data_IF_957419684630
#
_entry.id   IF_957419684630
#
_cell.length_a   1.000
_cell.length_b   1.000
_cell.length_c   1.000
_cell.angle_alpha   90.00
_cell.angle_beta   90.00
_cell.angle_gamma   90.00
#
_symmetry.space_group_name_H-M   'P 1'
#
loop_
_entity.id
_entity.type
_entity.pdbx_description
1 polymer ?
#
# COMPACT_ATOMS: atom_id res chain seq x y z
N UNK A 1 72.14 14.38 -71.48
CA UNK A 1 70.51 14.24 -71.76
C UNK A 1 70.15 14.35 -70.15
N UNK A 2 69.33 15.34 -70.38
CA UNK A 2 68.73 15.80 -68.74
C UNK A 2 67.53 15.20 -68.97
N UNK A 3 67.21 14.30 -67.82
CA UNK A 3 66.06 13.89 -66.81
C UNK A 3 65.01 14.41 -66.11
N UNK A 4 64.13 15.26 -66.63
CA UNK A 4 63.48 16.17 -65.64
C UNK A 4 62.38 14.93 -64.77
N UNK A 5 62.19 14.81 -63.51
CA UNK A 5 61.71 14.48 -62.67
C UNK A 5 60.14 15.66 -62.31
N UNK A 6 58.95 15.56 -62.78
CA UNK A 6 57.88 16.06 -62.24
C UNK A 6 57.66 15.58 -61.34
N UNK A 7 57.49 16.15 -59.55
CA UNK A 7 56.81 15.84 -58.44
C UNK A 7 55.16 16.53 -58.56
N UNK A 8 54.30 15.37 -58.78
CA UNK A 8 53.23 15.34 -58.09
C UNK A 8 53.15 15.70 -56.92
N UNK A 9 52.48 17.03 -56.32
CA UNK A 9 51.87 17.43 -54.58
C UNK A 9 50.50 16.81 -54.68
N UNK A 10 50.42 15.77 -53.74
CA UNK A 10 49.03 15.08 -53.66
C UNK A 10 48.40 16.49 -52.25
N UNK A 11 47.17 16.74 -52.57
CA UNK A 11 46.71 17.51 -51.88
C UNK A 11 45.70 16.57 -50.71
N UNK A 12 46.25 16.67 -49.42
CA UNK A 12 45.29 16.10 -48.40
C UNK A 12 44.27 16.72 -48.45
N UNK A 13 42.79 16.66 -48.66
CA UNK A 13 42.12 17.38 -47.88
C UNK A 13 41.22 16.68 -47.07
N UNK A 14 41.26 17.69 -45.47
CA UNK A 14 41.03 17.04 -44.77
C UNK A 14 39.38 17.82 -44.53
N UNK A 15 38.17 17.17 -44.25
CA UNK A 15 37.42 16.76 -44.22
C UNK A 15 36.65 17.03 -42.87
N UNK A 16 36.20 18.05 -42.09
CA UNK A 16 35.98 18.30 -40.70
C UNK A 16 34.63 17.07 -40.34
N UNK A 17 35.02 16.64 -39.47
CA UNK A 17 33.74 15.24 -39.05
C UNK A 17 33.01 16.48 -38.18
N UNK A 18 31.93 17.19 -39.06
CA UNK A 18 31.14 17.37 -37.55
C UNK A 18 30.50 16.58 -36.22
N UNK A 19 30.77 16.41 -35.26
CA UNK A 19 30.18 15.22 -34.21
C UNK A 19 29.00 16.17 -33.91
N UNK A 20 27.96 15.70 -34.06
CA UNK A 20 26.50 16.12 -33.63
C UNK A 20 26.38 15.70 -32.12
N UNK A 21 26.66 16.01 -31.01
CA UNK A 21 26.22 15.89 -30.00
C UNK A 21 24.67 15.59 -29.72
N UNK A 22 24.14 14.94 -29.45
CA UNK A 22 22.76 14.66 -29.45
C UNK A 22 22.69 14.75 -27.81
N UNK A 23 22.29 16.47 -27.56
CA UNK A 23 22.39 16.26 -26.49
C UNK A 23 20.51 15.57 -25.92
N UNK A 24 20.71 14.69 -25.05
CA UNK A 24 19.89 13.49 -25.02
C UNK A 24 19.13 14.89 -23.33
N UNK A 25 17.90 15.36 -23.91
CA UNK A 25 17.41 16.15 -23.05
C UNK A 25 16.59 15.26 -21.95
N UNK A 26 16.44 15.97 -20.46
CA UNK A 26 16.37 15.11 -19.19
C UNK A 26 14.82 14.53 -19.52
N UNK A 27 15.09 12.88 -19.53
CA UNK A 27 13.76 12.62 -19.88
C UNK A 27 12.52 12.95 -18.54
N UNK A 28 11.71 13.58 -18.61
CA UNK A 28 10.68 13.85 -18.03
C UNK A 28 10.26 12.83 -16.99
N UNK A 29 10.90 12.95 -15.80
CA UNK A 29 10.60 11.80 -14.46
C UNK A 29 8.95 12.11 -14.94
N UNK A 30 7.94 10.95 -14.80
CA UNK A 30 6.85 10.99 -14.94
C UNK A 30 6.99 10.94 -13.31
N UNK A 31 5.80 11.91 -12.75
CA UNK A 31 5.50 12.33 -11.36
C UNK A 31 5.24 11.11 -10.61
N UNK A 32 5.19 10.11 -10.16
CA UNK A 32 4.61 9.30 -9.10
C UNK A 32 3.78 10.10 -8.77
N UNK A 33 1.86 9.67 -8.94
CA UNK A 33 1.40 10.14 -7.87
C UNK A 33 1.48 9.06 -6.84
N UNK A 34 1.12 9.47 -6.10
CA UNK A 34 0.78 8.75 -4.34
C UNK A 34 -0.83 9.61 -3.78
N UNK A 35 -1.35 8.00 -3.31
CA UNK A 35 -2.60 8.03 -2.83
C UNK A 35 -2.54 7.94 -1.34
N UNK A 36 -3.12 8.73 -0.31
CA UNK A 36 -3.44 8.38 0.79
C UNK A 36 -4.51 7.74 1.39
N UNK A 37 -4.85 6.91 1.62
CA UNK A 37 -6.09 5.94 2.12
C UNK A 37 -6.23 5.58 3.46
N UNK A 38 -7.40 6.44 4.37
CA UNK A 38 -7.29 5.60 5.40
C UNK A 38 -8.72 4.78 5.38
N UNK A 39 -7.93 3.80 5.66
CA UNK A 39 -9.24 2.43 6.22
C UNK A 39 -9.70 2.58 7.33
N UNK A 40 -11.13 2.03 6.96
CA UNK A 40 -12.30 1.61 8.25
C UNK A 40 -12.29 0.50 8.50
N UNK A 41 -12.80 -0.08 9.98
CA UNK A 41 -13.12 -0.97 9.88
C UNK A 41 -14.66 -1.75 9.11
N UNK A 42 -14.52 -2.94 9.39
CA UNK A 42 -15.60 -3.86 8.63
C UNK A 42 -15.58 -4.78 9.93
N UNK A 43 -16.96 -5.47 10.22
CA UNK A 43 -17.36 -6.32 10.69
C UNK A 43 -17.01 -6.31 12.20
N UNK A 44 -17.05 -4.70 13.10
CA UNK A 44 -16.90 -4.20 14.15
C UNK A 44 -15.16 -5.12 14.57
N UNK A 45 -14.63 -5.36 13.31
CA UNK A 45 -12.92 -5.43 13.77
C UNK A 45 -12.24 -4.51 14.47
N UNK A 46 -12.72 -3.91 14.93
CA UNK A 46 -11.83 -2.62 15.49
C UNK A 46 -10.37 -2.15 14.51
N UNK A 47 -10.41 -2.99 13.66
CA UNK A 47 -9.23 -2.44 12.35
C UNK A 47 -9.31 -1.22 12.19
N UNK A 48 -8.39 -0.44 11.68
CA UNK A 48 -8.32 1.02 11.08
C UNK A 48 -6.75 1.01 10.54
N UNK A 49 -6.62 1.90 9.49
CA UNK A 49 -5.13 1.97 9.43
C UNK A 49 -5.06 3.23 8.42
N UNK A 50 -3.65 3.16 7.43
CA UNK A 50 -3.98 4.38 6.53
C UNK A 50 -2.74 2.95 5.23
N UNK A 51 -3.30 3.78 4.38
CA UNK A 51 -2.50 2.94 3.18
C UNK A 51 -1.72 3.61 2.09
N UNK A 52 -0.72 4.43 1.98
CA UNK A 52 -0.32 5.05 0.88
C UNK A 52 0.13 4.08 -0.50
N UNK A 53 -0.76 4.29 -0.97
CA UNK A 53 -0.28 3.89 -2.62
C UNK A 53 0.34 4.58 -3.66
N UNK A 54 1.27 3.94 -4.16
CA UNK A 54 1.83 4.98 -5.61
C UNK A 54 2.11 4.03 -6.50
N UNK A 55 1.89 4.90 -7.70
CA UNK A 55 2.40 3.86 -9.18
C UNK A 55 3.43 5.53 -10.06
N UNK A 56 4.65 4.67 -10.26
CA UNK A 56 5.15 4.96 -11.92
C UNK A 56 5.68 4.00 -12.38
N UNK A 57 4.80 5.03 -13.79
CA UNK A 57 5.13 3.57 -14.63
C UNK A 57 4.51 2.67 -14.40
N UNK A 58 4.72 1.44 -14.46
CA UNK A 58 4.55 0.45 -14.00
C UNK A 58 4.74 -0.36 -12.41
N UNK A 59 5.41 0.64 -12.02
CA UNK A 59 6.02 0.17 -10.47
C UNK A 59 5.21 0.66 -9.39
N UNK A 60 4.73 0.05 -8.84
CA UNK A 60 3.77 0.07 -7.73
C UNK A 60 4.30 0.25 -6.02
N UNK A 61 3.88 1.10 -5.52
CA UNK A 61 4.41 0.51 -4.08
C UNK A 61 3.77 1.10 -2.91
N UNK A 62 3.30 0.06 -2.15
CA UNK A 62 2.20 0.13 -1.10
C UNK A 62 3.05 0.27 -0.07
N UNK A 63 2.89 1.13 0.92
CA UNK A 63 2.88 1.37 2.23
C UNK A 63 1.67 1.24 2.94
N UNK A 64 2.08 0.43 4.08
CA UNK A 64 0.18 0.23 4.85
C UNK A 64 0.48 0.46 6.33
N UNK A 65 -0.17 1.27 7.29
CA UNK A 65 -0.14 1.09 8.79
C UNK A 65 -0.99 1.01 9.43
N UNK A 66 -1.54 -0.34 10.22
CA UNK A 66 -2.68 -0.90 10.62
C UNK A 66 -2.49 -1.47 12.24
N UNK A 67 -3.71 -1.08 12.82
CA UNK A 67 -3.88 -1.56 14.33
C UNK A 67 -5.05 -1.97 14.30
N UNK A 68 -5.43 -2.68 15.42
CA UNK A 68 -6.64 -2.81 16.17
C UNK A 68 -6.57 -4.45 15.27
N UNK A 69 -5.82 -5.00 14.39
CA UNK A 69 -5.83 -6.14 14.25
C UNK A 69 -5.43 -7.20 14.90
N UNK A 70 -5.89 -9.01 14.89
CA UNK A 70 -5.27 -9.97 15.43
C UNK A 70 -4.60 -10.18 15.86
N UNK A 71 -3.67 -10.24 17.54
CA UNK A 71 -2.22 -10.29 17.73
C UNK A 71 -1.54 -11.37 16.70
N UNK A 72 -0.52 -11.30 16.42
CA UNK A 72 0.37 -12.39 16.15
C UNK A 72 -0.14 -13.05 14.98
N UNK A 73 -1.28 -13.15 14.32
CA UNK A 73 -1.74 -13.35 13.40
C UNK A 73 -1.56 -13.17 11.91
N UNK A 74 -1.13 -13.79 10.80
CA UNK A 74 -1.21 -13.45 9.31
C UNK A 74 -2.77 -12.77 9.09
N UNK A 75 -2.57 -11.62 8.44
CA UNK A 75 -3.69 -10.31 7.37
C UNK A 75 -3.31 -10.73 6.14
N UNK A 76 -4.04 -11.28 5.43
CA UNK A 76 -4.46 -11.55 4.03
C UNK A 76 -5.02 -10.11 3.77
N UNK A 77 -4.16 -9.64 2.73
CA UNK A 77 -4.18 -8.11 2.17
C UNK A 77 -3.97 -7.77 0.98
N UNK A 78 -5.40 -7.28 0.49
CA UNK A 78 -5.07 -7.20 -1.17
C UNK A 78 -5.52 -5.77 -1.81
N UNK A 79 -5.42 -5.54 -2.80
CA UNK A 79 -5.62 -4.72 -3.94
C UNK A 79 -7.27 -4.96 -4.16
N UNK A 80 -8.22 -5.26 -4.47
CA UNK A 80 -9.56 -5.68 -4.82
C UNK A 80 -10.10 -4.23 -5.95
N UNK A 81 -11.01 -4.81 -6.75
CA UNK A 81 -11.44 -3.75 -7.72
C UNK A 81 -12.25 -4.21 -9.09
N UNK A 82 -11.60 -3.57 -9.83
CA UNK A 82 -11.67 -3.73 -11.36
C UNK A 82 -10.65 -2.99 -12.36
N UNK A 83 -10.79 -3.57 -13.03
CA UNK A 83 -9.54 -2.40 -14.61
C UNK A 83 -10.32 -2.19 -15.89
N UNK A 84 -11.65 -2.66 -15.39
CA UNK A 84 -12.72 -2.85 -16.61
C UNK A 84 -13.86 -1.89 -16.53
N UNK A 85 -13.38 -0.68 -15.49
CA UNK A 85 -14.47 0.11 -15.31
C UNK A 85 -15.55 -0.19 -14.71
N UNK A 86 -15.72 -1.36 -14.21
CA UNK A 86 -16.71 -1.37 -12.74
C UNK A 86 -16.32 -0.74 -11.35
N UNK A 87 -17.54 0.08 -11.12
CA UNK A 87 -17.54 1.02 -9.60
C UNK A 87 -17.72 0.24 -8.63
N UNK A 88 -16.48 -1.01 -7.86
CA UNK A 88 -16.24 -1.21 -7.03
C UNK A 88 -16.27 -0.51 -5.15
N UNK A 89 -16.64 -1.02 -4.40
CA UNK A 89 -16.49 -0.02 -3.25
C UNK A 89 -16.50 -0.94 -2.01
N UNK A 90 -16.03 -0.17 -0.85
CA UNK A 90 -16.06 -0.92 0.62
C UNK A 90 -17.62 -1.76 0.90
N UNK A 91 -17.45 -2.74 1.35
CA UNK A 91 -18.77 -3.36 1.64
C UNK A 91 -19.40 -2.68 2.85
N UNK A 92 -20.73 -2.47 3.21
CA UNK A 92 -21.80 -2.41 4.48
C UNK A 92 -21.98 -3.43 4.91
N UNK A 93 -22.65 -3.53 6.40
CA UNK A 93 -23.13 -4.48 7.02
C UNK A 93 -24.02 -4.95 6.62
N UNK A 94 -24.59 -4.41 5.12
CA UNK A 94 -25.57 -5.02 4.14
C UNK A 94 -25.57 -5.89 2.94
N UNK A 95 -24.12 -6.14 3.56
CA UNK A 95 -23.57 -7.56 2.95
C UNK A 95 -23.55 -8.29 3.44
N UNK A 96 -24.02 -8.23 4.85
CA UNK A 96 -24.45 -9.62 5.13
C UNK A 96 -25.34 -10.19 4.99
N UNK A 97 -25.66 -11.25 4.26
CA UNK A 97 -26.77 -11.99 3.10
C UNK A 97 -27.46 -12.84 4.27
N UNK A 98 -26.72 -13.49 4.87
CA UNK A 98 -27.03 -14.96 5.93
C UNK A 98 -27.01 -14.53 7.34
N UNK A 99 -27.29 -13.49 7.44
CA UNK A 99 -27.65 -12.52 8.59
C UNK A 99 -27.06 -13.43 9.78
N UNK A 100 -25.70 -13.97 9.68
CA UNK A 100 -24.87 -14.67 10.99
C UNK A 100 -23.94 -12.97 11.91
N UNK A 101 -24.01 -12.21 11.62
CA UNK A 101 -23.58 -10.89 11.87
C UNK A 101 -22.06 -10.61 11.29
N UNK A 102 -21.87 -11.36 10.16
CA UNK A 102 -20.05 -11.20 9.55
C UNK A 102 -20.38 -11.06 7.88
N UNK A 103 -19.88 -10.16 7.43
CA UNK A 103 -19.86 -10.10 5.89
C UNK A 103 -18.88 -10.88 5.53
N UNK A 104 -19.04 -11.88 5.40
CA UNK A 104 -18.07 -13.12 4.79
C UNK A 104 -17.11 -12.60 3.43
N UNK A 105 -16.13 -12.75 2.81
CA UNK A 105 -15.42 -12.65 1.38
C UNK A 105 -16.34 -13.11 0.72
N UNK A 106 -17.07 -14.09 0.52
CA UNK A 106 -17.97 -13.92 -0.49
C UNK A 106 -19.09 -13.31 -0.49
N UNK A 107 -19.72 -12.72 0.56
CA UNK A 107 -20.70 -11.76 0.85
C UNK A 107 -20.35 -9.99 0.45
N UNK A 108 -18.70 -10.33 0.72
CA UNK A 108 -17.49 -8.78 0.40
C UNK A 108 -17.89 -8.36 -1.28
N UNK A 109 -17.30 -9.94 -2.04
CA UNK A 109 -17.09 -9.95 -2.87
C UNK A 109 -17.89 -8.93 -4.19
N UNK A 110 -19.26 -9.14 -4.33
CA UNK A 110 -19.84 -8.37 -4.84
C UNK A 110 -19.78 -6.98 -4.79
N UNK A 111 -19.65 -6.42 -3.80
CA UNK A 111 -19.09 -4.74 -3.61
C UNK A 111 -17.29 -4.28 -3.74
N UNK A 112 -16.43 -5.05 -2.79
CA UNK A 112 -15.57 -5.04 -3.75
C UNK A 112 -14.30 -5.51 -4.64
N UNK A 113 -15.27 -6.33 -5.50
CA UNK A 113 -14.50 -6.81 -6.48
C UNK A 113 -13.22 -7.83 -6.36
N UNK A 114 -12.95 -8.55 -7.18
CA UNK A 114 -12.04 -9.81 -6.97
C UNK A 114 -10.47 -8.95 -7.07
N UNK A 115 -9.85 -9.92 -6.55
CA UNK A 115 -8.73 -9.49 -6.63
C UNK A 115 -7.32 -9.33 -7.66
N UNK A 116 -7.07 -7.99 -7.49
CA UNK A 116 -5.75 -7.52 -8.67
C UNK A 116 -4.70 -7.34 -8.41
N UNK A 117 -4.14 -7.58 -6.87
CA UNK A 117 -2.90 -7.50 -6.49
C UNK A 117 -2.81 -8.11 -4.58
N UNK A 118 -2.38 -9.24 -5.17
CA UNK A 118 -2.17 -9.83 -3.66
C UNK A 118 -1.22 -9.24 -2.68
N UNK A 119 -1.03 -8.71 -1.44
CA UNK A 119 -0.16 -7.73 -0.75
C UNK A 119 1.09 -8.47 -0.11
N UNK A 120 1.19 -9.54 -0.49
CA UNK A 120 2.22 -10.80 0.18
C UNK A 120 3.75 -10.26 0.55
N UNK A 121 4.13 -10.63 1.77
CA UNK A 121 5.27 -10.04 1.92
C UNK A 121 6.58 -9.96 0.98
N UNK A 122 6.77 -11.41 0.66
CA UNK A 122 7.46 -11.78 -0.78
C UNK A 122 6.90 -12.88 -1.84
N UNK A 123 7.59 -12.72 -2.81
CA UNK A 123 7.40 -13.87 -3.81
C UNK A 123 6.45 -13.07 -4.54
N UNK A 124 5.31 -14.10 -5.82
CA UNK A 124 3.93 -13.66 -5.77
C UNK A 124 3.05 -12.85 -5.35
N UNK A 125 2.61 -12.13 -6.58
CA UNK A 125 1.59 -11.16 -6.11
C UNK A 125 0.21 -10.54 -6.87
N UNK A 126 -0.01 -12.45 -7.46
CA UNK A 126 -0.96 -12.49 -8.81
C UNK A 126 -2.27 -12.54 -7.43
N UNK A 127 -3.49 -12.80 -7.86
CA UNK A 127 -5.07 -13.31 -7.47
C UNK A 127 -4.88 -14.87 -6.75
N UNK A 128 -3.31 -15.96 -7.65
CA UNK A 128 -3.18 -16.71 -7.22
C UNK A 128 -2.46 -16.62 -5.74
N UNK A 129 -2.24 -16.03 -5.29
CA UNK A 129 -1.71 -15.71 -3.84
C UNK A 129 -2.63 -15.48 -2.69
N UNK A 130 -3.36 -15.25 -3.46
CA UNK A 130 -4.98 -14.84 -2.30
C UNK A 130 -4.55 -15.38 -0.78
N UNK A 131 -4.82 -16.51 -0.42
CA UNK A 131 -4.80 -17.76 0.17
C UNK A 131 -3.15 -17.59 0.59
N UNK A 132 -2.01 -17.07 0.00
CA UNK A 132 -0.80 -17.45 0.39
C UNK A 132 -0.20 -17.02 2.11
N UNK A 133 -1.62 -17.59 2.82
CA UNK A 133 -1.16 -17.21 4.37
C UNK A 133 0.15 -17.26 5.55
N UNK A 134 1.47 -18.32 4.58
CA UNK A 134 2.30 -18.25 4.33
C UNK A 134 3.16 -17.05 4.83
N UNK A 135 3.13 -16.46 3.75
CA UNK A 135 3.55 -14.93 3.04
C UNK A 135 2.54 -13.79 2.98
N UNK A 136 1.58 -13.76 3.95
CA UNK A 136 0.82 -12.47 3.85
C UNK A 136 1.70 -11.99 5.66
N UNK A 137 1.57 -10.47 5.93
CA UNK A 137 2.02 -10.11 7.11
C UNK A 137 1.51 -10.50 8.35
N UNK A 138 2.28 -10.28 8.73
CA UNK A 138 1.87 -10.47 10.33
C UNK A 138 1.07 -9.35 11.25
N UNK A 139 0.07 -9.21 11.85
CA UNK A 139 0.34 -8.10 13.00
C UNK A 139 1.61 -8.54 14.52
N UNK A 140 1.48 -7.47 14.81
CA UNK A 140 2.63 -7.66 16.57
C UNK A 140 1.65 -8.22 17.29
N UNK A 141 2.34 -8.03 18.62
CA UNK A 141 1.79 -8.79 20.02
C UNK A 141 0.72 -7.69 20.22
N UNK A 142 0.67 -6.44 20.06
CA UNK A 142 -0.15 -5.34 20.03
C UNK A 142 -1.08 -4.79 19.03
N UNK A 143 -1.73 -6.01 18.28
CA UNK A 143 -2.54 -6.09 17.03
C UNK A 143 -1.92 -4.85 15.66
N UNK A 144 -0.30 -4.50 15.57
CA UNK A 144 0.03 -3.55 15.07
C UNK A 144 0.61 -4.35 13.37
N UNK A 145 0.43 -3.40 12.52
CA UNK A 145 0.79 -4.04 11.14
C UNK A 145 1.53 -3.06 10.36
N UNK A 146 2.90 -3.07 10.11
CA UNK A 146 3.58 -2.17 9.31
C UNK A 146 4.03 -3.26 8.07
N UNK A 147 3.45 -2.59 6.75
CA UNK A 147 4.06 -3.07 5.47
C UNK A 147 4.65 -2.20 4.28
N UNK A 148 5.71 -2.68 3.77
CA UNK A 148 6.29 -2.00 2.76
C UNK A 148 6.38 -2.62 1.52
N UNK A 149 5.78 -2.51 0.34
CA UNK A 149 6.54 -3.19 -0.48
C UNK A 149 6.22 -2.47 -2.25
N UNK A 150 7.44 -2.73 -2.52
CA UNK A 150 7.04 -2.19 -4.33
C UNK A 150 6.88 -3.33 -5.28
N UNK A 151 6.61 -3.41 -6.12
CA UNK A 151 6.09 -4.76 -7.15
C UNK A 151 6.01 -4.36 -8.69
N UNK A 152 6.49 -4.85 -9.37
CA UNK A 152 5.66 -4.26 -10.83
C UNK A 152 4.39 -4.61 -11.36
N UNK A 153 3.30 -4.19 -11.40
CA UNK A 153 2.21 -4.18 -11.74
C UNK A 153 2.38 -4.24 -13.54
N UNK A 154 0.93 -5.08 -14.30
CA UNK A 154 0.58 -4.68 -15.53
C UNK A 154 0.43 -3.02 -15.81
N UNK A 155 0.47 -3.00 -17.10
CA UNK A 155 0.05 -1.43 -17.49
C UNK A 155 -1.42 -1.56 -16.92
N UNK A 156 -2.14 -2.00 -17.38
CA UNK A 156 -3.62 -1.84 -17.04
C UNK A 156 -4.14 -1.78 -15.45
N UNK A 157 -3.25 -2.45 -14.85
CA UNK A 157 -3.23 -2.14 -13.43
C UNK A 157 -2.92 -1.04 -12.76
N UNK A 158 -1.67 -0.74 -13.37
CA UNK A 158 -0.92 0.89 -12.98
C UNK A 158 -2.32 1.96 -13.52
N UNK A 159 -2.92 2.43 -14.78
CA UNK A 159 -3.99 2.70 -15.44
C UNK A 159 -5.20 2.79 -14.59
N UNK A 160 -5.74 1.91 -13.78
CA UNK A 160 -6.70 2.22 -13.15
C UNK A 160 -6.45 1.79 -11.71
N UNK A 161 -5.27 2.20 -11.23
CA UNK A 161 -5.20 2.22 -10.16
C UNK A 161 -6.37 2.74 -9.20
N UNK A 162 -6.97 3.82 -8.95
CA UNK A 162 -7.54 4.35 -8.33
C UNK A 162 -8.90 3.84 -8.95
N UNK A 163 -9.60 2.62 -9.40
CA UNK A 163 -10.61 2.06 -9.57
C UNK A 163 -10.50 0.66 -8.51
N UNK A 164 -8.97 0.67 -7.68
CA UNK A 164 -8.87 -0.17 -7.00
C UNK A 164 -8.96 0.30 -5.43
N UNK A 165 -8.73 -0.49 -4.46
CA UNK A 165 -8.72 -0.54 -3.00
C UNK A 165 -8.45 -1.42 -2.05
N UNK A 166 -7.71 -1.21 -1.01
CA UNK A 166 -7.16 -2.21 -0.16
C UNK A 166 -8.67 -2.55 0.70
N UNK A 167 -7.67 -4.32 0.58
CA UNK A 167 -9.17 -4.81 1.85
C UNK A 167 -7.77 -5.69 2.68
N UNK A 168 -7.90 -5.79 4.05
CA UNK A 168 -7.59 -6.49 4.93
C UNK A 168 -8.25 -7.21 5.47
N UNK A 169 -8.09 -8.62 5.87
CA UNK A 169 -8.77 -9.95 6.16
C UNK A 169 -8.33 -10.44 7.29
N UNK A 170 -9.07 -10.83 8.48
CA UNK A 170 -8.42 -11.43 9.70
C UNK A 170 -9.26 -10.76 10.54
N UNK A 171 -10.72 -11.50 11.28
CA UNK A 171 -11.17 -10.57 12.23
C UNK A 171 -11.62 -11.47 13.56
N UNK A 172 -11.44 -11.22 14.75
CA UNK A 172 -11.67 -12.00 15.95
C UNK A 172 -12.96 -11.67 16.65
N UNK A 173 -13.88 -12.62 16.27
CA UNK A 173 -16.01 -12.16 16.70
C UNK A 173 -15.60 -12.74 18.21
N UNK A 174 -14.63 -13.30 18.54
CA UNK A 174 -15.11 -13.78 20.16
C UNK A 174 -13.74 -12.75 20.88
N UNK A 175 -13.02 -12.07 20.63
CA UNK A 175 -11.95 -11.16 21.40
C UNK A 175 -10.73 -12.50 21.89
N UNK A 176 -10.50 -13.54 21.92
CA UNK A 176 -10.14 -14.70 22.46
C UNK A 176 -8.03 -14.13 21.53
N UNK A 177 -8.06 -13.53 20.79
CA UNK A 177 -7.16 -13.45 20.28
C UNK A 177 -6.38 -14.22 19.11
N UNK A 178 -7.12 -14.75 18.67
CA UNK A 178 -6.62 -15.92 17.19
C UNK A 178 -7.83 -16.18 16.54
N UNK A 179 -7.52 -16.61 15.33
CA UNK A 179 -8.52 -17.37 14.42
C UNK A 179 -9.09 -18.67 14.61
N UNK A 180 -10.41 -18.90 15.32
CA UNK A 180 -10.96 -19.85 15.47
C UNK A 180 -12.74 -20.24 14.65
N UNK A 181 -12.64 -21.23 14.67
CA UNK A 181 -14.13 -21.90 14.04
C UNK A 181 -15.64 -21.23 14.69
N UNK A 182 -15.31 -20.48 15.74
CA UNK A 182 -16.64 -19.64 16.62
C UNK A 182 -18.09 -19.86 15.53
N UNK A 183 -17.10 -18.63 14.00
CA UNK A 183 -18.32 -18.40 12.80
C UNK A 183 -18.06 -19.39 12.10
N UNK A 184 -17.69 -20.43 12.03
CA UNK A 184 -17.50 -21.46 11.22
C UNK A 184 -16.31 -21.49 10.33
N UNK A 185 -16.50 -22.27 9.04
CA UNK A 185 -15.61 -22.59 8.04
C UNK A 185 -15.18 -21.10 6.84
N UNK A 186 -14.47 -21.10 6.46
CA UNK A 186 -13.59 -20.06 5.25
C UNK A 186 -14.77 -21.22 4.07
N UNK A 187 -15.81 -19.92 3.38
CA UNK A 187 -15.76 -20.40 2.55
C UNK A 187 -14.87 -20.51 0.59
N UNK A 188 -13.79 -20.00 1.36
CA UNK A 188 -12.64 -19.73 0.11
C UNK A 188 -11.85 -21.12 0.35
N UNK A 189 -11.75 -21.55 1.69
CA UNK A 189 -10.67 -22.68 2.02
C UNK A 189 -11.59 -23.32 3.38
N UNK A 190 -12.10 -24.65 3.29
CA UNK A 190 -12.55 -24.95 4.56
C UNK A 190 -11.98 -25.33 5.69
N UNK A 191 -10.34 -25.67 4.89
CA UNK A 191 -9.17 -25.76 6.16
C UNK A 191 -8.85 -24.71 7.23
N UNK A 192 -9.91 -23.16 6.86
CA UNK A 192 -8.85 -21.68 7.53
C UNK A 192 -10.59 -21.23 8.12
N UNK A 193 -10.95 -21.14 9.25
CA UNK A 193 -12.04 -20.82 9.92
C UNK A 193 -12.26 -19.63 9.16
N UNK A 194 -13.38 -18.68 8.97
CA UNK A 194 -14.25 -17.71 8.69
C UNK A 194 -13.56 -16.11 8.95
N UNK A 195 -13.32 -16.66 10.24
CA UNK A 195 -12.41 -15.28 10.71
C UNK A 195 -10.99 -14.76 10.12
N UNK A 196 -10.77 -15.78 9.54
CA UNK A 196 -9.41 -15.27 9.09
C UNK A 196 -9.42 -15.18 7.59
N UNK A 197 -10.52 -15.31 6.78
CA UNK A 197 -10.87 -14.62 5.73
C UNK A 197 -11.85 -13.64 5.67
N UNK A 198 -12.97 -13.14 6.43
CA UNK A 198 -13.34 -11.83 6.60
C UNK A 198 -12.73 -10.69 6.37
N UNK A 199 -13.51 -10.12 5.81
CA UNK A 199 -12.31 -8.39 5.71
C UNK A 199 -12.64 -7.97 7.34
N UNK A 200 -11.66 -7.57 7.65
CA UNK A 200 -11.19 -6.55 8.82
C UNK A 200 -11.52 -4.89 8.61
N UNK A 201 -11.21 -4.60 7.24
CA UNK A 201 -10.96 -3.13 6.93
C UNK A 201 -11.34 -2.93 5.68
N UNK A 202 -11.55 -2.02 5.04
CA UNK A 202 -11.11 -1.67 3.56
C UNK A 202 -11.01 -0.01 3.57
N UNK A 203 -10.25 0.84 2.61
CA UNK A 203 -9.91 1.92 2.36
C UNK A 203 -9.73 2.10 0.52
N UNK A 204 -10.91 2.90 -0.38
CA UNK A 204 -10.99 3.54 -1.45
C UNK A 204 -9.45 4.26 -1.77
N UNK A 205 -9.12 4.15 -3.15
CA UNK A 205 -8.37 5.12 -3.62
C UNK A 205 -8.80 6.22 -4.45
N UNK A 206 -10.19 5.75 -4.85
CA UNK A 206 -10.98 6.21 -5.55
C UNK A 206 -11.46 7.59 -4.45
N UNK A 207 -11.28 8.58 -4.79
CA UNK A 207 -11.50 10.03 -3.42
C UNK A 207 -10.47 10.34 -2.56
N UNK A 208 -9.04 9.51 -2.64
CA UNK A 208 -7.99 9.48 -1.69
C UNK A 208 -7.22 10.88 -1.78
N UNK A 209 -6.60 11.54 -0.99
CA UNK A 209 -5.74 12.53 -1.18
C UNK A 209 -4.72 12.34 -2.13
N UNK A 210 -3.97 12.85 -3.11
CA UNK A 210 -3.48 13.06 -4.30
C UNK A 210 -2.12 14.13 -3.16
N UNK A 211 -0.81 12.82 -3.39
CA UNK A 211 0.66 13.81 -3.13
C UNK A 211 1.44 13.21 -3.88
N UNK A 212 2.25 13.88 -3.94
CA UNK A 212 3.90 13.52 -4.78
C UNK A 212 4.69 12.72 -3.95
N UNK A 213 5.36 11.44 -4.26
CA UNK A 213 6.19 10.89 -2.79
C UNK A 213 7.20 11.50 -3.68
N UNK A 214 8.35 11.57 -2.89
CA UNK A 214 9.54 11.73 -2.91
C UNK A 214 10.41 10.58 -3.99
N UNK A 215 11.03 11.06 -4.74
CA UNK A 215 11.43 9.90 -5.92
C UNK A 215 13.18 9.44 -5.32
N UNK A 216 13.28 8.54 -4.59
CA UNK A 216 13.97 7.96 -4.10
C UNK A 216 13.56 6.77 -2.64
N UNK A 217 13.48 5.44 -2.92
CA UNK A 217 13.18 4.09 -2.31
C UNK A 217 14.08 4.24 -1.16
N UNK A 218 13.56 3.84 -0.05
CA UNK A 218 14.34 4.21 1.27
C UNK A 218 15.03 2.23 0.84
N UNK A 219 16.04 2.44 0.53
CA UNK A 219 16.74 1.40 0.82
C UNK A 219 16.44 0.82 1.63
N UNK A 220 16.06 -0.15 2.77
CA UNK A 220 16.50 -1.02 3.78
C UNK A 220 17.55 -1.33 3.85
N UNK A 221 18.79 -0.91 4.52
CA UNK A 221 19.79 -1.08 4.48
C UNK A 221 20.95 -0.37 4.44
N UNK A 222 21.36 0.68 4.74
CA UNK A 222 22.02 1.93 4.77
C UNK A 222 22.50 2.94 5.52
N UNK A 223 22.88 3.34 6.12
CA UNK A 223 23.03 4.86 7.49
C UNK A 223 23.41 6.15 6.08
N UNK A 224 22.28 6.84 6.19
CA UNK A 224 22.21 8.30 5.66
C UNK A 224 20.93 8.59 5.51
N UNK A 225 20.83 9.68 6.02
CA UNK A 225 19.63 10.97 6.28
C UNK A 225 20.10 11.56 5.12
N UNK A 226 19.02 11.15 3.78
CA UNK A 226 19.14 12.69 3.02
C UNK A 226 17.95 13.17 2.72
N UNK A 227 17.43 14.49 3.01
CA UNK A 227 16.56 14.98 2.80
C UNK A 227 15.10 14.79 2.58
N UNK A 228 13.89 14.45 3.19
CA UNK A 228 12.73 14.70 2.95
C UNK A 228 11.92 16.07 2.70
N UNK A 229 12.28 16.24 1.74
CA UNK A 229 11.81 17.78 1.18
C UNK A 229 10.86 18.63 1.97
N UNK A 230 9.35 17.10 2.36
CA UNK A 230 8.22 17.86 2.77
C UNK A 230 8.25 16.66 4.16
N UNK A 231 8.62 17.09 5.04
CA UNK A 231 8.37 15.52 6.21
C UNK A 231 6.68 16.13 6.86
N UNK A 232 6.08 17.43 6.58
CA UNK A 232 5.04 18.10 6.94
C UNK A 232 3.80 16.52 6.49
N UNK A 233 4.07 16.18 5.53
CA UNK A 233 3.19 14.87 4.42
C UNK A 233 3.51 13.56 5.04
N UNK A 234 4.41 13.53 5.82
CA UNK A 234 4.56 11.88 6.61
C UNK A 234 3.76 12.55 8.04
N UNK A 235 4.09 14.14 8.63
CA UNK A 235 3.71 14.11 10.29
C UNK A 235 2.16 13.72 10.34
N UNK A 236 1.96 14.75 9.31
CA UNK A 236 0.19 14.52 9.34
C UNK A 236 -0.77 13.39 9.49
N UNK A 237 -0.40 12.68 9.07
CA UNK A 237 -0.49 10.98 9.24
C UNK A 237 -0.14 10.26 10.30
N UNK A 238 0.96 10.47 11.11
CA UNK A 238 1.67 10.38 12.47
C UNK A 238 1.13 10.94 13.61
N UNK A 239 0.93 12.29 13.75
CA UNK A 239 0.81 12.97 14.85
C UNK A 239 -0.62 13.04 15.50
N UNK A 240 -1.88 12.20 15.01
CA UNK A 240 -3.02 11.86 15.11
C UNK A 240 -2.73 11.03 16.61
N UNK A 241 -1.53 10.32 16.79
CA UNK A 241 -1.61 9.42 17.56
C UNK A 241 -0.83 9.54 19.25
N UNK A 242 0.08 11.00 18.92
CA UNK A 242 0.56 11.53 20.38
C UNK A 242 -0.09 12.97 21.23
N UNK A 243 -1.41 13.02 21.14
CA UNK A 243 -1.76 13.96 21.71
C UNK A 243 -2.74 13.83 23.08
N UNK A 244 -2.96 11.92 23.04
CA UNK A 244 -3.66 11.67 24.38
C UNK A 244 -3.11 10.90 25.59
N UNK A 245 -1.78 11.38 25.93
CA UNK A 245 -0.96 11.17 26.57
C UNK A 245 -0.26 12.28 27.91
N UNK A 246 -1.72 13.18 28.09
CA UNK A 246 -0.73 15.18 28.04
C UNK A 246 -1.92 15.29 29.25
N UNK A 247 -1.79 15.00 30.54
CA UNK A 247 -2.04 15.97 31.81
C UNK A 247 -3.69 15.99 31.89
N UNK A 248 -3.90 15.05 33.05
CA UNK A 248 -5.06 15.65 33.86
C UNK A 248 -3.92 16.18 35.21
N UNK A 249 -3.67 17.75 35.00
CA UNK A 249 -3.48 17.97 36.55
C UNK A 249 -4.74 18.51 36.58
N UNK A 250 -5.06 17.42 38.17
CA UNK A 250 -5.84 17.21 39.24
C UNK A 250 -5.41 18.70 40.00
N UNK A 251 -6.00 19.55 40.12
CA UNK A 251 -5.66 20.86 40.48
C UNK A 251 -6.43 20.62 42.17
N UNK A 252 -6.40 19.96 43.29
CA UNK A 252 -6.02 19.84 44.46
C UNK A 252 -6.61 21.09 45.12
N UNK A 253 -7.83 21.31 45.50
CA UNK A 253 -8.59 22.73 46.53
C UNK A 253 -8.09 22.73 47.73
N UNK A 254 -7.55 23.66 48.30
CA UNK A 254 -7.26 23.81 49.89
C UNK A 254 -8.79 23.68 50.72
N UNK A 255 -8.84 22.50 51.24
CA UNK A 255 -9.73 22.52 52.36
C UNK A 255 -10.01 24.05 53.53
N UNK A 256 -11.36 24.56 53.30
CA UNK A 256 -11.25 25.24 54.20
C UNK A 256 -11.55 24.56 55.81
N UNK A 257 -10.63 25.19 56.81
CA UNK A 257 -11.05 25.20 58.12
C UNK A 257 -12.53 25.93 58.46
N UNK A 258 -13.57 25.63 58.76
CA UNK A 258 -14.57 26.38 59.68
C UNK A 258 -14.18 25.85 61.30
N UNK A 259 -13.85 26.94 61.84
CA UNK A 259 -14.45 27.35 63.52
C UNK A 259 -15.48 27.42 63.55
#
# INVERSE_FOLDING_TARGET
VLSTRTSRLAALVLLPAAVTLATAGPAAAADAKAYQIDMKQLNDSGSTGTALVSVKGTKLTVKLEAEGLVPGQPHAQHLHGSTDGHDFHCPSADADKNGDGVVSTAEGLPSYGDINISLTTKGDTSKKSGLAVDRMPKADKDGKLSYSRSITVSEKVAHHIKDLHVVQHGIDTNDNGKYDFNKGKSELDPKLPQEATAPADCGMIKGAAVGSMPVGGVETGGEGTLGVERPELFAAGGLGLLVAAGGVMIARRPARRNQ
#
